data_IF_315822901367
#
_entry.id   IF_315822901367
#
_cell.length_a   1.000
_cell.length_b   1.000
_cell.length_c   1.000
_cell.angle_alpha   90.00
_cell.angle_beta   90.00
_cell.angle_gamma   90.00
#
_symmetry.space_group_name_H-M   'P 1'
#
loop_
_entity.id
_entity.type
_entity.pdbx_description
1 polymer ?
#
# COMPACT_ATOMS: atom_id res chain seq x y z
N UNK A 1 29.00 -96.91 -24.30
CA UNK A 1 29.63 -96.81 -22.98
C UNK A 1 30.22 -95.17 -23.50
N UNK A 2 30.03 -94.50 -22.87
CA UNK A 2 30.80 -93.05 -21.92
C UNK A 2 32.54 -92.62 -22.96
N UNK A 3 32.59 -91.20 -23.08
CA UNK A 3 32.15 -90.40 -22.17
C UNK A 3 33.04 -88.95 -22.92
N UNK A 4 32.82 -87.81 -22.84
CA UNK A 4 33.50 -86.72 -22.60
C UNK A 4 34.04 -86.20 -24.09
N UNK A 5 33.98 -84.68 -23.85
CA UNK A 5 33.97 -83.32 -23.72
C UNK A 5 34.79 -82.30 -24.37
N UNK A 6 33.62 -80.98 -23.58
CA UNK A 6 34.50 -79.62 -24.58
C UNK A 6 34.13 -79.51 -25.81
N UNK A 7 33.52 -78.07 -25.75
CA UNK A 7 33.53 -76.61 -25.36
C UNK A 7 32.45 -75.79 -26.23
N UNK A 8 31.39 -75.06 -25.75
CA UNK A 8 31.31 -73.60 -26.36
C UNK A 8 30.30 -72.86 -25.50
N UNK A 9 31.22 -71.71 -24.75
CA UNK A 9 30.61 -70.42 -24.44
C UNK A 9 29.02 -70.02 -24.46
N UNK A 10 29.02 -69.27 -23.30
CA UNK A 10 27.42 -68.13 -22.80
C UNK A 10 28.12 -67.12 -22.75
N UNK A 11 27.91 -65.82 -23.20
CA UNK A 11 28.31 -64.38 -22.66
C UNK A 11 27.37 -63.92 -21.78
N UNK A 12 27.83 -63.12 -21.39
CA UNK A 12 27.69 -62.39 -19.66
C UNK A 12 26.37 -61.35 -19.96
N UNK A 13 25.80 -60.73 -19.00
CA UNK A 13 25.47 -59.89 -18.54
C UNK A 13 24.82 -58.53 -19.34
N UNK A 14 23.73 -57.89 -19.56
CA UNK A 14 22.29 -57.97 -18.18
C UNK A 14 22.37 -56.20 -17.98
N UNK A 15 20.96 -55.79 -18.61
CA UNK A 15 20.45 -54.14 -18.40
C UNK A 15 18.68 -54.62 -18.01
N UNK A 16 18.86 -54.63 -16.65
CA UNK A 16 17.57 -54.47 -15.43
C UNK A 16 16.64 -53.47 -16.16
N UNK A 17 15.95 -53.22 -17.42
CA UNK A 17 14.57 -52.61 -17.01
C UNK A 17 13.80 -52.36 -16.02
N UNK A 18 14.01 -51.25 -15.06
CA UNK A 18 12.72 -50.75 -13.74
C UNK A 18 11.73 -50.80 -14.92
N UNK A 19 10.70 -51.06 -15.46
CA UNK A 19 9.51 -50.59 -15.80
C UNK A 19 8.75 -50.81 -14.54
N UNK A 20 8.61 -49.12 -14.55
CA UNK A 20 7.69 -48.40 -13.09
C UNK A 20 5.72 -48.61 -13.20
N UNK A 21 5.12 -49.28 -12.96
CA UNK A 21 4.37 -49.90 -13.24
C UNK A 21 3.13 -48.27 -13.11
N UNK A 22 2.47 -47.96 -15.03
CA UNK A 22 1.43 -47.08 -15.21
C UNK A 22 0.60 -46.48 -14.07
N UNK A 23 0.35 -47.19 -13.09
CA UNK A 23 -0.53 -46.72 -11.57
C UNK A 23 0.11 -45.86 -10.96
N UNK A 24 1.59 -45.92 -10.46
CA UNK A 24 2.34 -45.36 -9.99
C UNK A 24 2.82 -44.09 -10.43
N UNK A 25 2.88 -43.93 -11.76
CA UNK A 25 3.06 -42.76 -12.81
C UNK A 25 2.03 -42.08 -12.53
N UNK A 26 0.38 -42.73 -12.81
CA UNK A 26 -0.28 -41.72 -11.95
C UNK A 26 -1.10 -41.37 -10.65
N UNK A 27 -0.48 -41.64 -9.65
CA UNK A 27 -0.43 -41.35 -8.59
C UNK A 27 0.94 -39.96 -8.62
N UNK A 28 1.54 -40.18 -8.74
CA UNK A 28 2.60 -39.00 -8.81
C UNK A 28 2.10 -38.05 -9.26
N UNK A 29 1.16 -38.14 -10.99
CA UNK A 29 1.11 -36.86 -11.40
C UNK A 29 -0.39 -36.63 -10.42
N UNK A 30 -1.38 -37.26 -10.17
CA UNK A 30 -2.21 -36.38 -9.25
C UNK A 30 -1.50 -36.04 -7.87
N UNK A 31 -0.62 -36.03 -7.34
CA UNK A 31 0.00 -35.91 -6.24
C UNK A 31 0.41 -34.35 -6.88
N UNK A 32 1.37 -34.43 -7.97
CA UNK A 32 1.68 -33.25 -8.23
C UNK A 32 0.65 -31.68 -8.71
N UNK A 33 -0.19 -32.50 -9.56
CA UNK A 33 -1.58 -31.88 -10.02
C UNK A 33 -2.57 -30.96 -8.46
N UNK A 34 -2.25 -31.95 -7.27
CA UNK A 34 -3.11 -31.44 -6.17
C UNK A 34 -1.90 -30.44 -5.37
N UNK A 35 -0.53 -30.47 -5.64
CA UNK A 35 0.34 -29.34 -5.11
C UNK A 35 -0.11 -28.24 -5.34
N UNK A 36 -0.50 -28.25 -7.46
CA UNK A 36 0.19 -27.25 -7.76
C UNK A 36 -1.41 -26.49 -7.56
N UNK A 37 -2.25 -27.54 -7.50
CA UNK A 37 -3.84 -26.61 -7.53
C UNK A 37 -3.86 -26.33 -5.24
N UNK A 38 -3.29 -26.62 -4.84
CA UNK A 38 -3.09 -26.12 -3.47
C UNK A 38 -1.75 -25.14 -3.12
N UNK A 39 -0.77 -25.09 -4.08
CA UNK A 39 -0.01 -23.86 -4.54
C UNK A 39 -0.46 -22.67 -4.96
N UNK A 40 -1.86 -22.80 -5.97
CA UNK A 40 -2.35 -22.02 -6.60
C UNK A 40 -3.25 -21.24 -5.80
N UNK A 41 -4.23 -22.19 -5.07
CA UNK A 41 -5.32 -21.93 -3.97
C UNK A 41 -4.98 -21.29 -2.93
N UNK A 42 -3.60 -21.51 -2.50
CA UNK A 42 -2.83 -21.25 -1.29
C UNK A 42 -2.28 -19.50 -1.62
N UNK A 43 -2.37 -19.48 -2.76
CA UNK A 43 -2.30 -17.93 -2.86
C UNK A 43 -3.53 -17.12 -2.85
N UNK A 44 -4.22 -16.59 -1.49
CA UNK A 44 -5.29 -15.73 -1.16
C UNK A 44 -4.55 -14.13 -1.58
N UNK A 45 -4.29 -14.47 -2.96
CA UNK A 45 -4.72 -12.61 -3.51
C UNK A 45 -5.75 -12.82 -3.62
N UNK A 46 -6.26 -11.20 -2.70
CA UNK A 46 -7.62 -10.37 -2.65
C UNK A 46 -7.70 -10.12 -4.05
N UNK A 47 -7.88 -10.99 -5.11
CA UNK A 47 -8.66 -9.57 -6.32
C UNK A 47 -9.03 -8.60 -6.34
N UNK A 48 -9.04 -7.79 -6.20
CA UNK A 48 -9.74 -6.63 -6.58
C UNK A 48 -11.24 -7.01 -7.42
N UNK A 49 -12.04 -6.74 -7.06
CA UNK A 49 -13.41 -6.91 -7.94
C UNK A 49 -12.98 -5.68 -9.06
N UNK A 50 -12.83 -5.67 -10.33
CA UNK A 50 -12.73 -4.33 -11.45
C UNK A 50 -13.39 -3.54 -11.01
N UNK A 51 -13.29 -1.84 -11.03
CA UNK A 51 -13.52 -1.07 -11.71
C UNK A 51 -15.44 -0.71 -11.36
N UNK A 52 -15.99 -1.06 -10.78
CA UNK A 52 -17.08 -0.08 -9.87
C UNK A 52 -16.64 0.77 -9.76
N UNK A 53 -17.49 2.02 -10.04
CA UNK A 53 -17.36 3.06 -10.14
C UNK A 53 -18.20 3.65 -8.64
N UNK A 54 -16.71 3.68 -7.97
CA UNK A 54 -16.53 3.84 -6.38
C UNK A 54 -17.45 5.20 -6.34
N UNK A 55 -18.24 5.75 -5.60
CA UNK A 55 -17.98 7.68 -5.19
C UNK A 55 -17.35 7.64 -4.26
N UNK A 56 -15.94 7.64 -4.82
CA UNK A 56 -14.74 8.50 -4.04
C UNK A 56 -14.85 9.16 -2.98
N UNK A 57 -15.64 10.03 -3.30
CA UNK A 57 -15.89 11.53 -2.23
C UNK A 57 -17.33 11.45 -1.09
N UNK A 58 -18.45 10.21 -1.72
CA UNK A 58 -19.18 10.44 -0.58
C UNK A 58 -18.72 9.88 0.79
N UNK A 59 -18.23 10.72 1.65
CA UNK A 59 -18.02 10.68 3.14
C UNK A 59 -19.22 11.93 3.95
N UNK A 60 -20.50 11.69 3.22
CA UNK A 60 -21.88 12.84 3.46
C UNK A 60 -21.76 13.13 5.06
N UNK A 61 -21.15 12.37 5.56
CA UNK A 61 -20.85 12.81 7.39
C UNK A 61 -20.00 12.96 8.11
N UNK A 62 -18.79 12.95 7.34
CA UNK A 62 -17.47 13.14 7.90
C UNK A 62 -16.75 14.68 7.46
N UNK A 63 -16.34 15.53 8.17
CA UNK A 63 -16.06 16.90 8.16
C UNK A 63 -14.77 17.26 8.60
N UNK A 64 -13.62 17.72 8.50
CA UNK A 64 -12.45 17.49 8.63
C UNK A 64 -12.44 18.89 9.89
N UNK A 65 -12.22 18.71 11.01
CA UNK A 65 -11.95 19.63 12.08
C UNK A 65 -10.88 19.57 13.23
N UNK A 66 -9.70 19.09 12.56
CA UNK A 66 -8.73 18.81 13.19
C UNK A 66 -8.06 19.79 13.82
N UNK A 67 -7.37 19.63 14.73
CA UNK A 67 -6.59 20.07 15.83
C UNK A 67 -5.20 20.19 15.43
N UNK A 68 -4.24 21.44 15.52
CA UNK A 68 -2.99 21.54 15.16
C UNK A 68 -2.12 21.93 16.38
N UNK A 69 -1.20 21.12 16.43
CA UNK A 69 0.07 21.41 17.40
C UNK A 69 1.33 21.52 17.26
N UNK A 70 2.09 22.76 17.99
CA UNK A 70 3.10 21.83 17.41
C UNK A 70 4.57 21.55 18.47
N UNK A 71 4.97 20.40 18.95
CA UNK A 71 5.60 19.82 19.42
C UNK A 71 6.81 19.06 19.10
N UNK A 72 7.99 19.10 19.48
CA UNK A 72 8.95 18.80 19.42
C UNK A 72 9.58 19.16 18.43
N UNK A 73 9.69 20.14 17.78
CA UNK A 73 10.23 20.86 16.44
C UNK A 73 9.26 20.39 15.00
N UNK A 74 7.94 19.21 15.06
CA UNK A 74 7.06 18.81 14.45
C UNK A 74 5.89 19.21 14.58
N UNK A 75 5.16 19.25 13.49
CA UNK A 75 3.40 19.37 13.19
C UNK A 75 2.70 17.86 13.62
N UNK A 76 2.05 18.32 14.41
CA UNK A 76 1.13 17.23 15.07
C UNK A 76 -0.12 17.58 14.54
N UNK A 77 -1.21 17.00 13.93
CA UNK A 77 -2.39 17.31 13.23
C UNK A 77 -2.83 15.88 13.80
N UNK A 78 -4.22 15.95 14.17
CA UNK A 78 -5.12 15.04 14.80
C UNK A 78 -6.75 15.18 14.65
N UNK A 79 -7.74 14.33 14.72
CA UNK A 79 -9.00 14.47 14.82
C UNK A 79 -9.33 13.09 15.35
N UNK A 80 -10.34 13.43 16.62
CA UNK A 80 -11.01 12.33 17.21
C UNK A 80 -12.72 12.44 17.21
N UNK A 81 -13.09 11.23 16.56
CA UNK A 81 -14.47 11.32 16.05
C UNK A 81 -14.99 10.79 17.49
N UNK A 82 -16.11 10.88 17.47
CA UNK A 82 -17.13 10.55 18.64
C UNK A 82 -17.13 8.53 18.87
N UNK A 83 -16.97 8.13 19.88
CA UNK A 83 -16.75 6.98 20.43
C UNK A 83 -15.91 6.42 19.57
N UNK A 84 -14.62 6.51 19.46
CA UNK A 84 -13.47 6.42 18.75
C UNK A 84 -13.15 4.57 19.37
N UNK A 85 -13.09 3.65 18.27
CA UNK A 85 -12.71 2.10 18.47
C UNK A 85 -11.15 1.83 18.43
N UNK A 86 -10.20 2.84 17.66
CA UNK A 86 -8.86 2.75 17.66
C UNK A 86 -8.38 3.87 17.60
N UNK A 87 -6.64 4.03 17.55
CA UNK A 87 -5.73 4.81 17.13
C UNK A 87 -5.57 4.43 15.99
N UNK A 88 -5.30 5.69 14.86
CA UNK A 88 -4.42 5.05 13.75
C UNK A 88 -3.42 6.78 13.55
N UNK A 89 -2.04 6.11 13.37
CA UNK A 89 -1.03 7.01 13.27
C UNK A 89 -0.69 6.82 11.34
N UNK A 90 -0.76 7.80 10.88
CA UNK A 90 -0.38 8.39 9.09
C UNK A 90 1.25 8.81 9.37
N UNK A 91 2.17 7.77 8.75
CA UNK A 91 3.20 8.46 8.14
C UNK A 91 3.59 8.46 6.82
N UNK A 92 3.71 9.70 6.15
CA UNK A 92 3.74 10.57 5.11
C UNK A 92 4.92 9.70 4.12
N UNK A 93 5.14 9.30 2.95
CA UNK A 93 6.27 9.44 2.04
C UNK A 93 7.30 10.63 2.24
N UNK A 94 8.37 10.57 0.97
CA UNK A 94 9.08 11.72 1.31
C UNK A 94 8.51 12.80 0.14
N UNK A 95 9.14 13.82 0.91
CA UNK A 95 8.48 15.24 0.98
C UNK A 95 7.01 15.23 1.14
N UNK A 96 6.42 14.11 2.00
CA UNK A 96 5.29 14.49 2.54
C UNK A 96 5.14 15.37 4.39
N UNK A 97 4.17 15.89 4.92
CA UNK A 97 4.37 15.75 5.75
C UNK A 97 3.08 15.92 6.53
N UNK A 98 2.38 16.45 7.73
CA UNK A 98 1.05 16.20 8.38
C UNK A 98 -0.13 17.10 7.60
N UNK A 99 0.55 18.15 7.32
CA UNK A 99 -0.40 19.10 6.46
C UNK A 99 -0.99 18.20 5.23
N UNK A 100 -0.30 17.33 4.70
CA UNK A 100 -0.86 16.94 2.91
C UNK A 100 -2.18 15.99 3.81
N UNK A 101 -2.46 15.42 4.40
CA UNK A 101 -3.67 14.50 5.26
C UNK A 101 -4.69 15.38 5.64
N UNK A 102 -5.34 16.77 6.21
CA UNK A 102 -6.25 17.58 6.26
C UNK A 102 -5.82 18.42 5.04
N UNK A 103 -7.94 19.13 4.77
CA UNK A 103 -7.81 19.97 4.30
C UNK A 103 -7.42 21.43 4.22
N UNK A 104 -7.25 22.03 3.83
CA UNK A 104 -7.32 23.73 3.96
C UNK A 104 -8.58 24.40 4.15
N UNK A 105 -9.05 24.78 5.63
CA UNK A 105 -9.90 25.29 6.16
C UNK A 105 -9.61 26.07 6.95
N UNK A 106 -10.55 26.84 7.99
CA UNK A 106 -10.32 27.84 9.06
C UNK A 106 -9.82 27.39 10.46
N UNK A 107 -10.03 25.72 10.76
CA UNK A 107 -9.48 25.38 11.72
C UNK A 107 -7.53 24.65 11.41
N UNK A 108 -7.44 24.71 9.91
CA UNK A 108 -6.19 24.44 9.11
C UNK A 108 -5.81 25.24 8.16
N UNK A 109 -5.53 26.52 8.29
CA UNK A 109 -5.56 27.54 7.56
C UNK A 109 -4.10 27.22 6.16
N UNK A 110 -3.29 26.28 6.85
CA UNK A 110 -1.98 25.83 5.87
C UNK A 110 -1.60 24.43 5.80
N UNK A 111 -3.14 24.09 5.95
CA UNK A 111 -3.24 22.22 4.96
C UNK A 111 -3.22 23.00 3.59
N UNK A 112 -2.83 21.31 3.39
CA UNK A 112 -2.68 21.05 1.25
C UNK A 112 -3.89 20.16 1.27
N UNK A 113 -4.42 19.14 1.62
CA UNK A 113 -5.25 18.04 1.76
C UNK A 113 -4.98 17.52 0.18
N UNK A 114 -3.99 16.65 0.04
CA UNK A 114 -3.41 15.64 -0.88
C UNK A 114 -4.62 14.63 -1.50
N UNK A 115 -4.96 14.53 -2.19
CA UNK A 115 -6.11 13.87 -2.62
C UNK A 115 -6.12 12.15 -1.63
N UNK A 116 -4.64 11.34 -1.87
CA UNK A 116 -4.29 9.95 -1.56
C UNK A 116 -4.42 9.98 -0.01
N UNK A 117 -3.74 11.11 0.39
CA UNK A 117 -3.45 11.06 2.02
C UNK A 117 -4.76 11.18 2.55
N UNK A 118 -5.58 12.91 2.39
CA UNK A 118 -6.87 13.24 2.63
C UNK A 118 -8.32 11.77 2.92
N UNK A 119 -7.82 11.28 1.27
CA UNK A 119 -8.97 10.05 1.48
C UNK A 119 -8.80 8.91 2.81
N UNK A 120 -7.48 8.46 2.96
CA UNK A 120 -7.30 7.97 4.18
C UNK A 120 -8.02 8.49 4.96
N UNK A 121 -7.26 9.76 5.36
CA UNK A 121 -7.75 10.27 6.96
C UNK A 121 -9.57 10.15 6.75
N UNK A 122 -10.39 10.93 5.48
CA UNK A 122 -11.97 10.57 5.48
C UNK A 122 -12.03 8.92 5.69
N UNK A 123 -11.68 8.15 5.06
CA UNK A 123 -12.09 6.67 5.62
C UNK A 123 -11.33 6.51 7.05
N UNK A 124 -10.78 6.54 7.83
CA UNK A 124 -10.40 6.64 9.14
C UNK A 124 -11.37 7.08 9.68
N UNK A 125 -11.85 8.34 9.87
CA UNK A 125 -12.89 8.83 10.74
C UNK A 125 -14.46 8.58 10.04
N UNK A 126 -14.61 7.98 9.19
CA UNK A 126 -15.98 7.04 8.59
C UNK A 126 -16.12 5.93 9.45
N UNK A 127 -14.64 5.38 9.80
CA UNK A 127 -14.30 4.25 10.39
C UNK A 127 -14.35 3.90 11.91
N UNK A 128 -14.28 5.49 12.54
CA UNK A 128 -14.42 5.75 13.77
C UNK A 128 -13.01 5.33 14.47
N UNK A 129 -11.68 5.83 13.45
CA UNK A 129 -10.68 5.71 14.19
C UNK A 129 -10.53 7.02 14.62
N UNK A 130 -9.59 7.35 15.44
CA UNK A 130 -9.08 8.31 16.24
C UNK A 130 -7.67 8.76 15.45
N UNK A 131 -7.60 9.69 14.40
CA UNK A 131 -6.55 9.77 13.66
C UNK A 131 -5.08 10.81 14.14
N UNK A 132 -4.20 10.47 14.22
CA UNK A 132 -3.20 11.24 14.79
C UNK A 132 -1.88 10.94 13.00
N UNK A 133 -1.64 12.25 12.84
CA UNK A 133 -0.50 12.62 11.71
C UNK A 133 0.50 13.24 12.27
N UNK A 134 1.71 13.10 11.90
CA UNK A 134 2.97 13.55 12.46
C UNK A 134 3.75 13.83 11.31
N UNK A 135 4.31 15.37 11.24
CA UNK A 135 5.69 15.74 10.21
C UNK A 135 7.02 15.16 10.01
N UNK A 136 7.54 14.32 9.78
CA UNK A 136 8.59 13.83 9.78
C UNK A 136 9.63 15.38 10.20
N UNK A 137 11.20 15.24 10.47
CA UNK A 137 11.96 16.13 11.04
C UNK A 137 12.56 16.77 9.63
N UNK A 138 12.69 15.56 8.51
CA UNK A 138 13.07 16.38 7.26
C UNK A 138 11.99 15.98 6.11
N UNK A 139 12.70 15.88 5.11
CA UNK A 139 12.13 15.36 3.92
C UNK A 139 11.56 14.37 3.86
N UNK A 140 12.24 13.26 4.44
CA UNK A 140 11.83 11.74 4.44
C UNK A 140 12.06 11.41 6.26
N UNK A 141 11.51 10.24 6.57
CA UNK A 141 11.46 9.43 8.31
C UNK A 141 12.71 9.26 8.39
N UNK A 142 13.79 9.30 9.33
CA UNK A 142 14.54 8.93 9.46
C UNK A 142 14.49 7.73 10.93
N UNK A 143 15.77 7.16 11.37
CA UNK A 143 15.29 6.14 12.61
C UNK A 143 16.31 6.75 13.79
N UNK A 144 16.56 6.50 15.21
CA UNK A 144 17.40 6.60 16.30
C UNK A 144 16.17 7.44 16.82
N UNK A 145 16.94 8.56 16.76
CA UNK A 145 16.34 9.52 17.77
C UNK A 145 14.62 10.37 17.02
N UNK A 146 14.27 10.05 16.09
CA UNK A 146 13.09 10.80 15.68
C UNK A 146 11.83 9.74 16.18
N UNK A 147 12.78 8.43 15.86
CA UNK A 147 11.44 7.13 16.44
C UNK A 147 11.36 7.22 17.61
N UNK A 148 12.35 7.77 19.03
CA UNK A 148 11.93 8.06 20.17
C UNK A 148 11.08 9.36 20.46
N UNK A 149 11.26 10.63 19.68
CA UNK A 149 10.33 11.43 19.75
C UNK A 149 9.21 11.11 19.32
N UNK A 150 8.98 10.26 18.12
CA UNK A 150 7.73 10.09 17.54
C UNK A 150 6.67 9.17 18.80
N UNK A 151 7.44 8.20 19.25
CA UNK A 151 6.99 7.59 20.30
C UNK A 151 6.28 7.83 21.27
N UNK A 152 7.05 9.41 21.63
CA UNK A 152 6.58 9.82 23.00
C UNK A 152 5.51 10.80 22.60
N UNK A 153 5.49 11.40 21.53
CA UNK A 153 4.37 12.36 21.00
C UNK A 153 2.87 11.10 21.00
N UNK A 154 3.08 10.10 20.59
CA UNK A 154 1.90 9.24 20.66
C UNK A 154 1.82 9.09 21.78
N UNK A 155 2.44 8.47 22.75
CA UNK A 155 2.12 7.67 24.26
C UNK A 155 1.60 8.96 24.71
N UNK A 156 2.18 9.91 24.72
CA UNK A 156 1.44 11.32 25.23
C UNK A 156 -0.06 11.74 24.82
N UNK A 157 0.25 11.58 23.48
CA UNK A 157 -1.24 11.92 22.92
C UNK A 157 -2.63 11.21 23.19
N UNK A 158 -2.33 10.11 23.07
CA UNK A 158 -2.92 8.84 23.46
C UNK A 158 -3.26 8.96 25.01
N UNK A 159 -2.52 8.94 25.89
CA UNK A 159 -2.05 9.68 27.61
C UNK A 159 -3.89 10.59 27.83
N UNK A 160 -3.06 11.84 26.90
CA UNK A 160 -3.83 13.08 26.93
C UNK A 160 -5.21 12.98 26.76
N UNK A 161 -5.63 12.02 25.65
CA UNK A 161 -7.16 11.83 25.20
C UNK A 161 -7.67 10.83 25.59
N UNK A 162 -6.91 9.87 26.94
CA UNK A 162 -7.97 8.72 27.40
C UNK A 162 -8.45 8.01 26.45
N UNK A 163 -7.14 7.48 25.32
CA UNK A 163 -7.61 6.39 24.40
C UNK A 163 -6.38 4.96 24.63
N UNK A 164 -5.80 5.03 25.99
CA UNK A 164 -5.25 3.97 26.03
C UNK A 164 -5.78 2.90 26.31
N UNK A 165 -6.71 2.12 26.31
CA UNK A 165 -7.99 0.78 26.27
C UNK A 165 -8.15 0.62 24.83
N UNK A 166 -7.96 1.47 24.13
CA UNK A 166 -8.16 1.10 22.35
C UNK A 166 -6.72 0.78 21.73
N UNK A 167 -7.58 0.05 20.82
CA UNK A 167 -6.35 -0.62 19.80
C UNK A 167 -5.18 0.91 19.28
N UNK A 168 -4.69 0.24 18.94
CA UNK A 168 -3.08 1.43 18.03
C UNK A 168 -3.01 1.04 16.99
N UNK A 169 -3.18 1.25 15.87
CA UNK A 169 -2.99 1.31 14.57
C UNK A 169 -2.03 2.03 14.23
N UNK A 170 -1.19 1.40 12.88
CA UNK A 170 -0.28 2.51 12.14
C UNK A 170 -0.45 1.92 10.72
N UNK A 171 -0.09 3.18 9.83
CA UNK A 171 0.17 3.20 8.18
C UNK A 171 1.46 3.99 7.61
N UNK A 172 2.19 3.70 7.08
CA UNK A 172 3.32 4.33 6.20
C UNK A 172 3.60 3.88 4.78
N UNK A 173 3.49 4.52 4.17
CA UNK A 173 3.72 4.78 2.87
C UNK A 173 5.56 5.10 2.40
N UNK A 174 6.12 4.23 1.79
CA UNK A 174 7.31 4.86 1.55
C UNK A 174 8.54 4.76 2.41
N UNK A 175 8.98 6.06 2.58
CA UNK A 175 10.06 6.33 3.32
C UNK A 175 8.99 6.49 5.18
N UNK A 176 7.52 6.63 5.24
CA UNK A 176 6.98 6.07 6.37
C UNK A 176 6.88 4.69 6.56
N UNK A 177 6.54 3.99 5.49
CA UNK A 177 6.03 2.52 5.64
C UNK A 177 7.42 1.89 6.25
N UNK A 178 8.49 2.13 5.94
CA UNK A 178 9.80 1.77 6.81
C UNK A 178 9.96 2.10 8.08
N UNK A 179 9.64 3.80 8.16
CA UNK A 179 9.76 4.16 9.65
C UNK A 179 8.24 3.30 10.50
N UNK A 180 7.19 3.29 10.11
CA UNK A 180 6.50 2.26 11.18
C UNK A 180 6.63 0.80 11.39
N UNK A 181 7.51 0.32 10.34
CA UNK A 181 7.87 -1.05 10.47
C UNK A 181 9.70 -0.69 11.44
N UNK A 182 9.97 0.38 11.25
CA UNK A 182 11.25 0.10 12.36
C UNK A 182 10.27 0.53 13.95
N UNK A 183 9.61 1.58 14.30
CA UNK A 183 9.23 1.82 15.25
C UNK A 183 7.68 1.06 15.90
N UNK A 184 7.56 -0.02 15.27
CA UNK A 184 6.65 -1.13 15.68
C UNK A 184 7.32 -2.08 16.79
N UNK A 185 9.46 -2.35 16.88
CA UNK A 185 10.08 -2.70 17.47
C UNK A 185 10.18 -2.29 19.06
N UNK A 186 9.55 -0.57 19.02
CA UNK A 186 9.83 -0.05 20.19
C UNK A 186 8.03 0.79 20.54
N UNK A 187 7.41 0.41 20.22
CA UNK A 187 5.96 0.73 19.95
C UNK A 187 5.15 -0.40 19.93
N UNK A 188 4.27 -0.63 20.45
CA UNK A 188 3.20 -1.60 20.35
C UNK A 188 2.33 -1.51 19.70
N UNK A 189 1.65 -2.12 18.27
CA UNK A 189 0.68 -1.88 17.68
C UNK A 189 -0.02 -3.05 17.42
N UNK A 190 -1.61 -3.07 17.36
CA UNK A 190 -2.10 -3.99 16.92
C UNK A 190 -2.01 -4.78 15.74
N UNK A 191 -1.85 -3.84 14.77
CA UNK A 191 -1.39 -4.24 13.60
C UNK A 191 -1.01 -2.75 12.11
N UNK A 192 -0.20 -3.15 11.92
CA UNK A 192 0.56 -2.18 10.43
C UNK A 192 0.35 -2.19 9.24
N UNK A 193 0.18 -1.07 8.70
CA UNK A 193 0.22 -1.49 7.03
C UNK A 193 1.53 -0.81 6.69
N UNK A 194 1.93 -1.04 5.42
CA UNK A 194 3.51 -0.52 5.01
C UNK A 194 3.08 -0.72 3.46
N UNK A 195 2.72 0.85 3.04
CA UNK A 195 2.41 0.97 1.81
C UNK A 195 3.52 1.39 1.05
N UNK A 196 3.77 0.65 -0.06
CA UNK A 196 4.44 1.00 -1.86
C UNK A 196 6.35 0.97 -0.88
N UNK A 197 6.34 -0.14 0.52
CA UNK A 197 7.99 -0.27 0.99
C UNK A 197 7.99 -1.63 1.65
N UNK A 198 9.32 -2.16 1.43
CA UNK A 198 9.45 -3.84 1.64
C UNK A 198 9.57 -3.64 3.04
N UNK A 199 9.47 -2.41 4.06
CA UNK A 199 9.76 -2.14 5.48
C UNK A 199 11.07 -2.64 5.89
N UNK A 200 11.92 -2.58 7.15
CA UNK A 200 13.03 -3.33 7.31
C UNK A 200 13.27 -4.42 8.30
N UNK A 201 12.22 -5.17 7.85
CA UNK A 201 12.69 -6.24 8.38
C UNK A 201 13.71 -7.35 8.81
N UNK A 202 14.81 -7.22 7.92
CA UNK A 202 16.03 -7.85 7.93
C UNK A 202 17.23 -7.30 8.34
N UNK A 203 16.60 -6.06 8.93
CA UNK A 203 17.64 -5.12 9.47
C UNK A 203 17.49 -4.56 11.18
N UNK A 204 16.54 -5.31 11.74
CA UNK A 204 15.38 -5.73 12.53
C UNK A 204 15.56 -6.82 13.14
N UNK A 205 15.64 -7.21 14.69
CA UNK A 205 15.04 -8.58 15.76
C UNK A 205 13.59 -8.34 15.28
N UNK A 206 13.15 -9.14 14.67
CA UNK A 206 11.36 -9.20 14.65
C UNK A 206 11.56 -10.68 15.72
N UNK A 207 11.02 -9.67 16.74
CA UNK A 207 10.05 -10.58 17.46
C UNK A 207 8.70 -11.02 17.88
N UNK A 208 8.59 -12.25 18.09
CA UNK A 208 7.32 -13.04 17.92
C UNK A 208 6.09 -12.88 18.14
N UNK A 209 5.91 -11.36 18.75
CA UNK A 209 4.82 -10.77 19.26
C UNK A 209 5.15 -9.23 17.59
N UNK A 210 5.42 -9.38 16.91
CA UNK A 210 5.65 -8.08 16.17
C UNK A 210 4.52 -8.36 15.49
N UNK A 211 3.50 -6.81 15.12
CA UNK A 211 2.70 -6.43 14.73
C UNK A 211 2.22 -7.19 13.58
N UNK A 212 1.01 -8.06 13.17
CA UNK A 212 0.74 -8.56 11.40
C UNK A 212 0.70 -7.35 10.91
N UNK A 213 1.16 -7.48 9.42
CA UNK A 213 1.35 -6.67 8.71
C UNK A 213 0.52 -6.93 7.46
N UNK A 214 -0.09 -6.01 6.67
CA UNK A 214 -0.27 -5.80 5.68
C UNK A 214 0.52 -4.88 4.63
N UNK A 215 1.14 -5.69 3.36
CA UNK A 215 1.69 -4.50 2.59
C UNK A 215 0.63 -4.02 1.53
N UNK A 216 0.92 -3.04 0.92
CA UNK A 216 -0.02 -2.32 0.00
C UNK A 216 0.99 -1.97 -1.14
N UNK A 217 0.88 -2.51 -2.43
CA UNK A 217 2.21 -1.84 -3.46
C UNK A 217 1.31 -2.05 -4.32
N UNK A 218 1.71 -1.02 -5.81
CA UNK A 218 2.07 -1.10 -7.02
C UNK A 218 3.12 -1.89 -7.52
N UNK A 219 2.10 -3.01 -8.64
CA UNK A 219 2.97 -4.31 -9.36
C UNK A 219 3.77 -3.63 -10.16
N UNK A 220 3.92 -2.43 -10.68
CA UNK A 220 4.76 -1.47 -12.01
C UNK A 220 6.09 -1.36 -11.22
N UNK A 221 5.97 -1.36 -9.52
CA UNK A 221 7.55 -0.87 -8.97
C UNK A 221 8.08 -2.24 -9.21
N UNK A 222 8.53 -2.86 -9.58
CA UNK A 222 8.59 -4.27 -10.11
C UNK A 222 10.48 -4.49 -8.35
N UNK A 223 11.35 -3.40 -8.81
CA UNK A 223 11.98 -3.77 -7.69
C UNK A 223 11.60 -3.69 -6.00
N UNK A 224 10.90 -2.68 -5.51
CA UNK A 224 9.76 -3.07 -4.48
C UNK A 224 8.74 -4.32 -4.47
N UNK A 225 8.26 -4.47 -5.55
CA UNK A 225 7.51 -5.80 -5.42
C UNK A 225 8.43 -6.95 -5.07
N UNK A 226 9.59 -6.97 -5.58
CA UNK A 226 10.44 -8.42 -5.00
C UNK A 226 11.14 -8.19 -3.63
N UNK A 227 11.38 -6.92 -3.32
CA UNK A 227 11.66 -6.90 -1.77
C UNK A 227 10.34 -7.15 -1.04
N UNK A 228 9.06 -6.83 -0.96
CA UNK A 228 7.85 -6.82 -0.58
C UNK A 228 7.37 -8.29 -0.03
N UNK A 229 7.90 -8.84 -1.45
CA UNK A 229 7.62 -10.56 -1.55
C UNK A 229 9.03 -11.39 -0.80
N UNK A 230 9.95 -11.21 -0.71
CA UNK A 230 10.87 -11.26 0.29
C UNK A 230 10.76 -10.85 1.71
N UNK A 231 10.22 -9.76 1.99
CA UNK A 231 9.76 -9.38 3.51
C UNK A 231 8.74 -10.22 3.91
N UNK A 232 7.60 -10.72 2.81
CA UNK A 232 6.62 -11.24 3.07
C UNK A 232 6.70 -12.78 3.58
N UNK A 233 7.66 -13.28 2.66
CA UNK A 233 7.96 -14.67 2.91
C UNK A 233 9.08 -14.78 4.57
N UNK A 234 9.67 -13.74 5.05
CA UNK A 234 10.68 -13.19 6.17
C UNK A 234 9.95 -13.47 7.57
N UNK A 235 8.45 -12.19 7.40
CA UNK A 235 7.48 -12.52 8.16
C UNK A 235 6.66 -13.67 8.43
N UNK A 236 6.50 -14.40 7.25
CA UNK A 236 5.73 -15.92 7.36
C UNK A 236 6.41 -16.58 7.74
N UNK A 237 7.37 -16.58 7.78
CA UNK A 237 8.56 -18.03 8.48
C UNK A 237 8.71 -17.61 9.72
N UNK A 238 8.79 -16.54 10.63
CA UNK A 238 8.43 -15.88 11.61
C UNK A 238 7.59 -16.07 12.10
N UNK A 239 6.49 -16.75 11.52
CA UNK A 239 4.61 -16.57 12.57
C UNK A 239 3.89 -15.54 12.68
N UNK A 240 4.34 -14.51 11.93
CA UNK A 240 3.90 -13.19 11.79
C UNK A 240 2.57 -13.20 10.99
N UNK A 241 0.90 -12.79 11.48
CA UNK A 241 0.28 -13.00 10.38
C UNK A 241 0.50 -11.65 8.79
N UNK A 242 0.18 -12.19 7.77
CA UNK A 242 0.91 -11.13 7.19
C UNK A 242 -0.06 -11.33 5.29
N UNK A 243 -0.62 -10.15 5.13
CA UNK A 243 -1.20 -10.28 3.81
C UNK A 243 -0.77 -8.98 2.67
N UNK A 244 -0.68 -9.15 1.32
CA UNK A 244 -0.42 -8.15 0.62
C UNK A 244 -1.78 -7.66 -0.30
N UNK A 245 -2.02 -6.77 -0.56
CA UNK A 245 -2.81 -6.45 -1.54
C UNK A 245 -2.25 -5.43 -2.80
N UNK A 246 -2.19 -5.79 -3.98
CA UNK A 246 -1.91 -4.78 -5.35
C UNK A 246 -2.74 -4.11 -5.73
N UNK A 247 -2.17 -2.63 -6.15
CA UNK A 247 -2.91 -1.58 -6.40
C UNK A 247 -2.26 -1.41 -7.97
N UNK A 248 -3.29 -2.06 -8.66
CA UNK A 248 -3.10 -1.75 -10.05
C UNK A 248 -3.62 -0.29 -11.04
N UNK A 249 -2.63 -0.26 -12.25
CA UNK A 249 -3.72 0.88 -12.87
C UNK A 249 -4.68 0.53 -13.52
N UNK A 250 -5.21 1.86 -13.69
CA UNK A 250 -6.82 1.78 -14.54
C UNK A 250 -6.72 2.68 -15.29
N UNK A 251 -8.06 2.88 -16.20
CA UNK A 251 -8.28 4.01 -17.08
C UNK A 251 -8.80 5.22 -16.28
N UNK A 252 -8.41 6.47 -16.97
CA UNK A 252 -8.73 7.91 -16.47
C UNK A 252 -10.41 8.01 -17.73
N UNK A 253 -11.02 8.44 -16.79
CA UNK A 253 -12.32 9.36 -17.26
C UNK A 253 -11.98 10.59 -17.20
N UNK A 254 -13.08 11.33 -17.69
CA UNK A 254 -13.19 13.13 -18.12
C UNK A 254 -13.56 13.87 -16.56
N UNK A 255 -14.24 12.75 -15.41
CA UNK A 255 -14.49 13.36 -13.69
C UNK A 255 -13.75 12.90 -13.16
N UNK A 256 -12.78 12.11 -13.23
CA UNK A 256 -12.48 11.13 -12.44
C UNK A 256 -11.26 12.03 -11.51
N UNK A 257 -10.60 13.28 -12.00
CA UNK A 257 -9.78 14.14 -11.28
C UNK A 257 -10.91 15.06 -10.37
N UNK A 258 -11.95 15.68 -11.25
CA UNK A 258 -12.64 16.43 -10.61
C UNK A 258 -13.62 15.61 -9.12
N UNK A 259 -13.72 13.90 -9.37
CA UNK A 259 -14.44 13.52 -8.41
C UNK A 259 -13.50 13.22 -7.15
N UNK A 260 -12.30 12.97 -7.28
CA UNK A 260 -11.50 13.10 -6.35
C UNK A 260 -10.73 14.13 -6.14
N UNK A 261 -10.54 15.46 -6.55
CA UNK A 261 -9.46 16.60 -5.74
C UNK A 261 -10.73 18.08 -5.58
N UNK A 262 -10.71 17.91 -4.30
CA UNK A 262 -11.66 19.20 -3.43
C UNK A 262 -11.02 20.46 -4.45
N UNK A 263 -11.90 21.48 -4.88
CA UNK A 263 -11.49 22.32 -5.32
C UNK A 263 -11.62 22.37 -6.87
N UNK A 264 -11.08 21.27 -7.55
CA UNK A 264 -11.22 21.06 -9.08
C UNK A 264 -12.61 21.12 -9.67
N UNK A 265 -12.98 21.90 -10.37
CA UNK A 265 -14.60 21.74 -11.27
C UNK A 265 -14.01 20.62 -12.42
N UNK A 266 -15.58 19.95 -12.52
CA UNK A 266 -15.44 18.90 -13.58
C UNK A 266 -15.27 19.30 -14.94
N UNK A 267 -15.62 20.42 -15.02
CA UNK A 267 -15.05 20.93 -16.51
C UNK A 267 -13.85 20.83 -16.93
N UNK A 268 -12.93 21.96 -15.53
CA UNK A 268 -11.48 21.51 -15.67
C UNK A 268 -10.89 20.03 -16.34
N UNK A 269 -11.75 19.02 -14.83
CA UNK A 269 -10.69 17.51 -15.59
C UNK A 269 -11.50 16.78 -16.87
N UNK A 270 -12.84 17.49 -17.32
CA UNK A 270 -12.78 17.07 -18.78
C UNK A 270 -11.66 17.93 -19.64
N UNK A 271 -11.24 18.80 -19.50
CA UNK A 271 -10.51 19.88 -20.57
C UNK A 271 -9.17 19.07 -20.44
N UNK A 272 -8.29 18.63 -19.13
CA UNK A 272 -7.34 18.03 -18.86
C UNK A 272 -7.29 16.88 -19.24
N UNK A 273 -8.74 15.86 -19.16
CA UNK A 273 -8.35 14.55 -19.59
C UNK A 273 -8.36 14.50 -21.10
N UNK A 274 -9.08 15.58 -22.24
CA UNK A 274 -9.02 16.20 -23.38
C UNK A 274 -7.76 15.77 -23.35
N UNK A 275 -7.19 17.37 -22.82
CA UNK A 275 -5.13 17.42 -23.38
C UNK A 275 -4.72 16.53 -23.12
N UNK A 276 -4.77 15.44 -22.33
CA UNK A 276 -4.44 14.55 -22.09
C UNK A 276 -4.10 12.98 -23.29
N UNK A 277 -5.36 13.04 -23.38
CA UNK A 277 -5.87 12.34 -24.66
C UNK A 277 -4.92 12.77 -26.58
N UNK A 278 -5.42 14.43 -26.49
CA UNK A 278 -4.76 14.68 -27.72
C UNK A 278 -3.31 14.88 -27.85
N UNK A 279 -2.71 14.94 -27.02
CA UNK A 279 -1.37 14.91 -26.20
C UNK A 279 -0.27 13.57 -26.04
N UNK A 280 -1.22 12.33 -26.35
CA UNK A 280 -1.16 10.76 -26.13
C UNK A 280 -0.82 10.72 -25.04
N UNK A 281 -0.67 11.56 -23.80
CA UNK A 281 -0.26 10.69 -22.95
C UNK A 281 -1.01 9.73 -22.18
N UNK A 282 -2.18 9.62 -22.67
CA UNK A 282 -2.88 8.36 -22.08
C UNK A 282 -3.19 7.77 -23.63
N UNK A 283 -3.50 6.17 -23.09
CA UNK A 283 -3.75 5.54 -24.94
C UNK A 283 -5.44 5.23 -25.14
N UNK A 284 -5.36 4.82 -26.44
CA UNK A 284 -7.23 4.10 -26.83
C UNK A 284 -7.97 4.00 -25.79
N UNK A 285 -7.43 3.48 -24.57
CA UNK A 285 -8.12 2.62 -23.64
C UNK A 285 -8.61 3.33 -22.23
N UNK A 286 -7.91 4.84 -22.63
CA UNK A 286 -7.51 5.63 -21.51
C UNK A 286 -6.19 5.42 -20.28
N UNK A 287 -5.13 4.33 -20.58
CA UNK A 287 -4.09 4.13 -19.45
C UNK A 287 -3.49 5.57 -19.58
N UNK A 288 -2.39 5.27 -18.83
CA UNK A 288 -1.49 6.39 -18.55
C UNK A 288 -0.42 5.37 -19.19
N UNK A 289 0.26 5.90 -20.06
CA UNK A 289 1.69 5.62 -20.94
C UNK A 289 2.64 5.41 -20.33
N UNK A 290 3.18 6.41 -19.17
CA UNK A 290 4.04 6.99 -18.48
C UNK A 290 3.79 7.41 -17.01
N UNK A 291 4.43 6.90 -16.17
CA UNK A 291 4.29 7.32 -14.58
C UNK A 291 4.40 9.19 -14.88
N UNK A 292 2.78 10.12 -13.77
CA UNK A 292 2.66 10.79 -14.00
C UNK A 292 3.71 12.14 -13.73
N UNK A 293 4.81 11.87 -13.16
CA UNK A 293 5.59 12.65 -12.78
C UNK A 293 6.71 12.53 -13.85
N UNK A 294 6.43 11.31 -14.65
CA UNK A 294 7.70 11.67 -16.10
C UNK A 294 6.86 12.43 -17.36
N UNK A 295 5.52 12.36 -17.21
CA UNK A 295 4.77 12.79 -17.74
C UNK A 295 4.91 14.51 -18.10
N UNK A 296 4.66 14.91 -19.19
CA UNK A 296 5.41 16.36 -19.51
C UNK A 296 3.73 16.92 -19.69
N UNK A 297 2.99 17.09 -18.82
CA UNK A 297 1.48 17.37 -18.73
C UNK A 297 1.69 18.77 -18.52
N UNK A 298 1.98 19.06 -17.77
CA UNK A 298 2.53 20.38 -17.22
C UNK A 298 2.96 21.64 -18.02
N UNK A 299 3.97 21.10 -19.11
CA UNK A 299 4.53 21.62 -20.04
C UNK A 299 3.17 21.94 -21.28
N UNK A 300 2.44 20.85 -21.62
CA UNK A 300 1.56 21.05 -22.25
C UNK A 300 0.48 21.56 -21.83
N UNK A 301 0.22 21.86 -20.26
CA UNK A 301 -0.69 22.47 -19.97
C UNK A 301 -0.28 24.29 -20.09
N UNK A 302 0.80 24.34 -19.86
CA UNK A 302 1.55 26.21 -20.26
C UNK A 302 1.05 25.97 -21.60
N UNK A 303 1.61 25.52 -22.91
CA UNK A 303 1.16 25.87 -23.81
C UNK A 303 -0.80 25.85 -24.52
N UNK A 304 -1.46 25.13 -24.09
CA UNK A 304 -2.49 25.45 -23.76
C UNK A 304 -3.37 26.55 -23.43
N UNK A 305 -3.94 27.72 -24.40
CA UNK A 305 -5.07 28.98 -23.63
C UNK A 305 -5.97 28.67 -23.08
N UNK A 306 -6.49 27.41 -23.33
CA UNK A 306 -8.30 27.16 -23.51
C UNK A 306 -8.55 26.96 -21.78
N UNK A 307 -7.65 26.91 -20.76
CA UNK A 307 -7.97 26.61 -19.84
C UNK A 307 -6.90 27.11 -18.65
N UNK A 308 -6.97 27.40 -17.65
CA UNK A 308 -6.03 27.85 -16.27
C UNK A 308 -6.44 26.34 -15.09
N UNK A 309 -5.32 25.99 -14.74
CA UNK A 309 -5.14 25.08 -14.03
C UNK A 309 -5.26 25.80 -12.21
N UNK A 310 -5.56 26.24 -10.81
CA UNK A 310 -4.72 26.38 -9.91
C UNK A 310 -3.60 26.24 -10.01
N UNK A 311 -2.70 26.67 -9.79
CA UNK A 311 -0.99 26.23 -9.21
C UNK A 311 -1.54 25.37 -8.20
N UNK A 312 -2.18 26.09 -6.85
CA UNK A 312 -2.40 24.91 -5.73
C UNK A 312 -2.46 23.22 -6.10
N UNK A 313 -3.21 23.32 -7.28
CA UNK A 313 -4.12 21.72 -7.19
C UNK A 313 -3.08 21.01 -8.69
N UNK A 314 -1.79 21.56 -8.84
CA UNK A 314 -1.09 21.28 -9.70
C UNK A 314 -0.19 20.02 -9.27
N UNK A 315 -0.39 19.87 -7.70
CA UNK A 315 0.45 18.42 -7.30
C UNK A 315 -0.24 17.76 -6.84
N UNK A 316 -1.68 17.67 -6.94
CA UNK A 316 -2.86 16.98 -6.78
C UNK A 316 -3.39 16.30 -8.14
N UNK A 317 -3.12 16.97 -9.38
CA UNK A 317 -3.62 16.80 -10.29
C UNK A 317 -2.15 15.43 -10.68
N UNK A 318 -0.74 15.77 -10.13
CA UNK A 318 0.59 15.20 -10.34
C UNK A 318 0.16 13.54 -10.02
N UNK A 319 -0.51 14.21 -8.48
CA UNK A 319 -0.43 12.52 -7.39
C UNK A 319 -1.72 11.54 -8.44
N UNK A 320 -2.62 11.99 -9.13
CA UNK A 320 -3.41 11.61 -9.09
C UNK A 320 -3.38 10.74 -10.85
N UNK A 321 -1.95 11.34 -11.31
CA UNK A 321 -1.71 10.69 -12.31
C UNK A 321 -0.49 9.54 -12.22
N UNK A 322 -0.26 9.92 -10.95
CA UNK A 322 0.95 8.38 -10.93
C UNK A 322 0.34 7.52 -10.26
N UNK A 323 -0.86 7.53 -9.29
CA UNK A 323 -1.81 6.56 -9.08
C UNK A 323 -2.24 5.58 -9.96
N UNK A 324 -2.86 6.88 -11.41
CA UNK A 324 -3.51 5.72 -12.30
C UNK A 324 -2.68 4.81 -13.00
N UNK A 325 -1.32 5.37 -13.25
CA UNK A 325 -0.21 4.98 -13.49
C UNK A 325 0.16 3.62 -12.78
N UNK A 326 0.15 3.64 -11.61
CA UNK A 326 0.34 2.55 -10.55
C UNK A 326 2.08 2.17 -10.65
N UNK A 327 2.47 3.13 -9.96
CA UNK A 327 3.86 3.38 -9.55
C UNK A 327 4.87 4.08 -8.41
N UNK A 328 4.72 3.33 -7.94
CA UNK A 328 5.19 3.94 -5.93
C UNK A 328 4.60 5.20 -5.63
N UNK A 329 3.11 5.64 -5.63
CA UNK A 329 2.16 6.49 -5.22
C UNK A 329 1.89 5.58 -4.21
N UNK A 330 1.67 6.82 -2.41
CA UNK A 330 0.94 6.58 -1.37
C UNK A 330 -1.19 6.27 -2.53
N UNK A 331 -2.02 5.21 -1.43
CA UNK A 331 -3.18 5.13 -2.18
C UNK A 331 -4.21 5.56 -1.13
N UNK A 332 -5.35 5.55 -1.37
CA UNK A 332 -6.51 5.49 -0.94
C UNK A 332 -7.46 4.45 -1.69
N UNK A 333 -7.35 3.74 -2.76
CA UNK A 333 -8.24 3.02 -3.35
C UNK A 333 -8.16 1.61 -2.80
N UNK A 334 -7.76 1.37 -1.69
CA UNK A 334 -7.50 0.02 -1.43
C UNK A 334 -8.17 0.44 0.53
N UNK A 335 -8.50 1.26 0.64
CA UNK A 335 -9.00 1.47 2.03
C UNK A 335 -10.04 0.65 2.50
N UNK A 336 -10.59 0.09 1.71
CA UNK A 336 -11.76 -0.99 2.47
C UNK A 336 -11.05 -2.33 2.97
N UNK A 337 -9.77 -2.64 1.99
CA UNK A 337 -8.70 -3.79 2.53
C UNK A 337 -8.42 -3.41 3.64
N UNK A 338 -7.81 -2.23 3.64
CA UNK A 338 -6.93 -1.87 4.97
C UNK A 338 -7.15 -1.62 5.92
N UNK A 339 -8.55 -0.65 6.44
CA UNK A 339 -9.24 -0.87 7.69
C UNK A 339 -9.43 -2.42 8.06
N UNK A 340 -10.32 -3.13 7.02
CA UNK A 340 -10.74 -4.71 7.53
C UNK A 340 -9.86 -5.42 8.19
N UNK A 341 -8.50 -4.91 7.73
CA UNK A 341 -7.20 -5.84 8.32
C UNK A 341 -6.89 -4.94 9.43
N UNK A 342 -7.14 -3.71 9.62
CA UNK A 342 -7.03 -3.05 10.46
C UNK A 342 -7.37 -3.78 11.82
N UNK A 343 -9.22 -3.61 11.23
CA UNK A 343 -10.64 -4.11 12.56
C UNK A 343 -10.16 -5.64 12.67
N UNK A 344 -10.10 -6.29 11.69
CA UNK A 344 -9.58 -7.96 12.32
C UNK A 344 -8.11 -8.35 13.23
N UNK A 345 -7.94 -7.48 13.47
CA UNK A 345 -6.49 -7.49 14.58
C UNK A 345 -6.31 -6.10 15.72
N UNK A 346 -7.55 -5.68 15.96
CA UNK A 346 -8.12 -4.90 17.46
C UNK A 346 -8.58 -5.90 18.67
N UNK A 347 -8.23 -6.86 18.29
CA UNK A 347 -8.32 -7.89 19.79
C UNK A 347 -7.23 -8.23 20.67
#
# INVERSE_FOLDING_TARGET
MSKHGGSKSKAWHGFQNCRVPVPVTCLVLIVLCLIMFFRYHGRRSYSSPGSTMQRWNTFESVEFHPTIEFRNGTDVIWQIPDSPKAVLFLAHGCNGRAVNFWDRSHYCPNCIGLPEERLLVLHALANKFAVLTISSAGRCWTFGEEMLVVKNIIKSWVRRHKLENIPLVALGASSGGYFVSALATILRFSSITVMIAEGVFNQIDVAQNYPPTLFVHMPKDLPRQQKISESVKFLKNKGIDVAEVECIEFPLSPSFLGDRIPGLDQTISAKLFELFQNRGFIDKNRYMKKDGRATRWKAALRETKDFVLDKNLVQHVQEELNLAFAYHEMTSLQSEQIFKWFESHME
#
